data_IF_658334650840
#
_entry.id   IF_658334650840
#
_cell.length_a   1.000
_cell.length_b   1.000
_cell.length_c   1.000
_cell.angle_alpha   90.00
_cell.angle_beta   90.00
_cell.angle_gamma   90.00
#
_symmetry.space_group_name_H-M   'P 1'
#
loop_
_entity.id
_entity.type
_entity.pdbx_description
1 polymer ?
#
# COMPACT_ATOMS: atom_id res chain seq x y z
N UNK A 1 8.53 30.01 4.76
CA UNK A 1 7.12 29.53 5.09
C UNK A 1 7.61 28.17 5.19
N UNK A 2 6.43 26.92 5.42
CA UNK A 2 7.06 25.91 6.10
C UNK A 2 6.55 25.47 7.58
N UNK A 3 6.46 24.29 7.93
CA UNK A 3 5.85 24.22 9.26
C UNK A 3 7.49 24.23 10.35
N UNK A 4 7.41 24.97 11.17
CA UNK A 4 8.53 24.82 12.20
C UNK A 4 8.56 24.00 13.26
N UNK A 5 7.44 23.53 13.39
CA UNK A 5 7.74 22.72 14.72
C UNK A 5 8.42 21.24 14.28
N UNK A 6 9.34 20.73 14.84
CA UNK A 6 9.75 19.73 14.73
C UNK A 6 9.84 18.21 14.88
N UNK A 7 8.00 18.30 15.84
CA UNK A 7 7.99 17.34 16.10
C UNK A 7 6.95 16.87 15.00
N UNK A 8 6.47 18.11 14.26
CA UNK A 8 5.48 18.15 13.20
C UNK A 8 6.49 17.19 12.28
N UNK A 9 7.37 17.60 11.67
CA UNK A 9 8.16 17.30 10.69
C UNK A 9 8.55 15.87 11.32
N UNK A 10 9.27 15.45 12.25
CA UNK A 10 8.98 14.24 12.35
C UNK A 10 8.48 13.02 12.45
N UNK A 11 6.88 13.41 12.66
CA UNK A 11 5.84 12.77 12.23
C UNK A 11 5.11 12.35 10.71
N UNK A 12 5.55 13.56 10.44
CA UNK A 12 5.54 13.78 8.67
C UNK A 12 5.93 12.83 8.00
N UNK A 13 7.77 12.21 8.92
CA UNK A 13 8.93 11.99 8.09
C UNK A 13 8.34 10.39 8.22
N UNK A 14 7.76 10.45 9.25
CA UNK A 14 6.74 8.70 9.58
C UNK A 14 5.96 8.51 8.92
N UNK A 15 5.15 9.21 7.69
CA UNK A 15 4.34 8.69 6.99
C UNK A 15 4.88 8.37 5.57
N UNK A 16 5.95 8.72 4.85
CA UNK A 16 6.82 8.63 4.11
C UNK A 16 7.08 7.20 4.22
N UNK A 17 7.62 6.58 5.32
CA UNK A 17 8.41 5.02 5.27
C UNK A 17 7.05 4.11 5.92
N UNK A 18 5.76 5.00 6.04
CA UNK A 18 4.75 3.97 5.83
C UNK A 18 4.50 3.50 4.77
N UNK A 19 4.32 4.34 3.71
CA UNK A 19 4.37 3.88 2.22
C UNK A 19 5.17 3.28 1.55
N UNK A 20 6.25 3.11 1.98
CA UNK A 20 7.35 2.24 1.79
C UNK A 20 7.03 0.84 2.10
N UNK A 21 6.52 0.44 3.14
CA UNK A 21 6.81 -0.55 3.84
C UNK A 21 5.39 -1.27 3.26
N UNK A 22 4.36 -1.05 2.39
CA UNK A 22 3.00 -1.28 1.43
C UNK A 22 3.23 -3.02 0.92
N UNK A 23 2.19 -3.79 1.19
CA UNK A 23 2.18 -5.10 0.09
C UNK A 23 2.97 -6.14 0.72
N UNK A 24 3.17 -6.20 1.86
CA UNK A 24 4.28 -7.16 2.43
C UNK A 24 2.53 -8.57 2.38
N UNK A 25 1.49 -8.07 2.25
CA UNK A 25 -0.05 -9.06 2.35
C UNK A 25 -0.16 -9.84 1.10
N UNK A 26 0.68 -9.42 0.12
CA UNK A 26 0.85 -10.26 -1.16
C UNK A 26 1.25 -11.53 -1.50
N UNK A 27 2.14 -11.90 -0.07
CA UNK A 27 2.47 -13.13 0.14
C UNK A 27 1.30 -14.15 0.62
N UNK A 28 0.16 -13.72 1.67
CA UNK A 28 -0.61 -13.71 1.90
C UNK A 28 -1.76 -14.48 0.65
N UNK A 29 -1.75 -13.18 -0.32
CA UNK A 29 -3.27 -13.55 -1.12
C UNK A 29 -2.67 -15.08 -2.41
N UNK A 30 -1.32 -14.70 -2.40
CA UNK A 30 -0.51 -16.39 -2.74
C UNK A 30 -0.37 -17.60 -2.28
N UNK A 31 -0.62 -18.15 -1.24
CA UNK A 31 -0.62 -18.76 -0.51
C UNK A 31 -1.08 -20.11 -0.61
N UNK A 32 -1.83 -19.92 -1.51
CA UNK A 32 -2.87 -21.29 -2.09
C UNK A 32 -1.70 -22.04 -3.37
N UNK A 33 -0.61 -21.49 -3.65
CA UNK A 33 -0.10 -21.95 -4.77
C UNK A 33 1.66 -22.25 -3.82
N UNK A 34 1.65 -21.86 -2.53
CA UNK A 34 2.88 -21.77 -1.82
C UNK A 34 3.33 -23.23 -1.06
N UNK A 35 4.20 -24.55 -1.58
CA UNK A 35 4.31 -25.20 -0.57
C UNK A 35 4.45 -24.83 0.91
N UNK A 36 4.12 -25.57 1.94
CA UNK A 36 3.95 -25.61 3.42
C UNK A 36 3.21 -24.37 3.58
N UNK A 37 2.41 -23.69 3.03
CA UNK A 37 1.38 -22.74 3.31
C UNK A 37 1.40 -22.20 4.86
N UNK A 38 0.73 -22.73 5.51
CA UNK A 38 0.69 -22.35 7.03
C UNK A 38 1.92 -22.30 7.47
N UNK A 39 3.17 -22.25 7.30
CA UNK A 39 4.31 -21.67 7.65
C UNK A 39 4.85 -20.72 6.67
N UNK A 40 5.27 -21.18 5.22
CA UNK A 40 5.29 -20.02 4.58
C UNK A 40 4.83 -18.71 4.54
N UNK A 41 3.52 -18.61 4.73
CA UNK A 41 2.90 -17.29 4.61
C UNK A 41 3.26 -16.48 5.74
N UNK A 42 3.17 -16.92 7.20
CA UNK A 42 3.57 -15.97 7.94
C UNK A 42 5.38 -15.67 8.11
N UNK A 43 6.11 -16.60 7.33
CA UNK A 43 7.10 -16.36 7.29
C UNK A 43 7.96 -15.57 6.13
N UNK A 44 6.90 -15.42 5.26
CA UNK A 44 7.18 -14.43 3.86
C UNK A 44 6.63 -13.18 4.08
N UNK A 45 5.89 -12.84 4.86
CA UNK A 45 5.35 -11.61 5.92
C UNK A 45 6.67 -10.67 6.57
N UNK A 46 6.94 -11.27 7.36
CA UNK A 46 8.17 -11.42 8.42
C UNK A 46 9.58 -11.09 7.63
N UNK A 47 9.83 -11.95 6.76
CA UNK A 47 11.01 -12.01 6.10
C UNK A 47 11.01 -11.01 5.17
N UNK A 48 9.93 -10.45 4.80
CA UNK A 48 9.84 -9.24 3.61
C UNK A 48 9.78 -7.84 4.23
N UNK A 49 9.09 -8.10 5.55
CA UNK A 49 9.04 -6.61 6.09
C UNK A 49 10.57 -6.29 6.94
N UNK A 50 11.43 -7.42 7.32
CA UNK A 50 12.89 -7.55 7.86
C UNK A 50 13.66 -6.85 6.55
N UNK A 51 13.40 -7.67 5.13
CA UNK A 51 14.67 -7.40 4.48
C UNK A 51 14.06 -6.09 3.72
N UNK A 52 12.98 -5.76 3.67
CA UNK A 52 12.51 -4.06 3.05
C UNK A 52 13.30 -2.95 3.94
N UNK A 53 12.90 -2.98 5.19
CA UNK A 53 13.41 -2.75 6.40
C UNK A 53 14.61 -1.92 6.56
N UNK A 54 15.85 -3.50 6.52
CA UNK A 54 17.23 -3.02 6.83
C UNK A 54 17.54 -2.73 5.05
N UNK A 55 17.08 -3.53 3.78
CA UNK A 55 17.86 -2.60 2.81
C UNK A 55 17.65 -0.67 2.27
N UNK A 56 16.07 -0.77 2.81
CA UNK A 56 15.62 0.31 3.09
C UNK A 56 16.61 1.29 3.73
N UNK A 57 16.65 0.91 5.12
CA UNK A 57 17.55 1.87 5.94
C UNK A 57 18.78 1.95 5.24
N UNK A 58 19.73 1.36 4.94
CA UNK A 58 20.95 1.14 4.06
C UNK A 58 20.97 1.85 2.47
N UNK A 59 20.01 2.08 2.25
CA UNK A 59 19.71 2.75 0.81
C UNK A 59 19.60 4.01 1.21
N UNK A 60 18.34 4.44 2.26
CA UNK A 60 18.53 5.75 2.51
C UNK A 60 19.44 6.71 3.43
N UNK A 61 20.01 6.09 4.66
CA UNK A 61 21.61 6.00 4.99
C UNK A 61 22.73 6.54 3.39
N UNK A 62 22.74 5.66 2.87
CA UNK A 62 23.62 5.95 1.81
C UNK A 62 23.43 7.31 1.01
N UNK A 63 21.96 7.51 0.85
CA UNK A 63 21.36 8.53 -0.51
C UNK A 63 21.53 10.23 0.49
N UNK A 64 20.92 9.61 1.89
CA UNK A 64 20.95 11.39 2.73
C UNK A 64 22.70 11.29 3.02
N UNK A 65 23.54 10.31 2.86
CA UNK A 65 25.12 11.29 2.95
C UNK A 65 26.05 11.34 2.13
N UNK A 66 25.30 11.35 0.45
CA UNK A 66 25.85 12.28 -0.46
C UNK A 66 24.70 13.53 -1.22
N UNK A 67 23.18 13.68 -0.85
CA UNK A 67 22.39 14.54 -0.62
C UNK A 67 23.02 15.81 -0.09
N UNK A 68 23.60 16.69 -0.97
CA UNK A 68 24.54 18.15 -0.46
C UNK A 68 23.84 19.20 -0.19
N UNK A 69 22.78 19.54 -1.59
CA UNK A 69 22.07 20.34 -1.38
C UNK A 69 20.42 20.63 -1.21
N UNK A 70 20.14 20.04 -0.72
CA UNK A 70 18.37 20.08 -0.19
C UNK A 70 17.41 20.86 -1.57
N UNK A 71 17.78 22.67 -1.01
CA UNK A 71 16.92 23.18 -2.10
C UNK A 71 17.19 22.99 -4.20
N UNK A 72 18.12 22.31 -4.54
CA UNK A 72 18.24 22.04 -5.00
C UNK A 72 17.89 20.74 -5.82
N UNK A 73 18.11 20.19 -5.20
CA UNK A 73 17.06 18.48 -5.41
C UNK A 73 15.62 18.70 -5.94
N UNK A 74 15.23 19.77 -5.11
CA UNK A 74 13.74 20.04 -5.00
C UNK A 74 13.40 20.95 -5.87
N UNK A 75 13.96 21.35 -6.72
CA UNK A 75 13.87 22.77 -7.61
C UNK A 75 13.12 21.91 -8.71
N UNK A 76 12.20 22.53 -9.48
CA UNK A 76 11.72 21.92 -10.45
C UNK A 76 12.10 22.41 -12.05
N UNK A 77 13.28 23.26 -11.90
CA UNK A 77 14.11 23.79 -12.90
C UNK A 77 15.44 22.78 -13.08
N UNK A 78 15.68 22.19 -11.83
CA UNK A 78 16.45 20.97 -11.86
C UNK A 78 16.28 19.78 -13.55
N UNK A 79 17.51 19.48 -13.58
CA UNK A 79 17.77 18.12 -14.77
C UNK A 79 16.72 16.96 -14.37
N UNK A 80 16.45 16.67 -13.50
CA UNK A 80 15.52 15.71 -12.88
C UNK A 80 14.19 16.37 -12.21
N UNK A 81 13.73 17.67 -12.92
CA UNK A 81 12.16 18.41 -12.89
C UNK A 81 11.49 18.37 -11.27
N UNK A 82 12.48 18.26 -10.27
CA UNK A 82 12.56 18.33 -9.13
C UNK A 82 12.14 16.62 -8.11
N UNK A 83 12.78 15.70 -8.91
CA UNK A 83 12.45 13.96 -8.54
C UNK A 83 13.92 14.17 -7.68
N UNK A 84 14.05 14.10 -6.68
CA UNK A 84 15.15 14.56 -5.32
C UNK A 84 15.51 13.42 -5.49
N UNK A 85 15.37 11.87 -5.61
CA UNK A 85 15.92 11.09 -5.79
C UNK A 85 16.74 10.60 -7.20
N UNK A 86 16.27 11.08 -8.10
CA UNK A 86 16.92 10.76 -9.64
C UNK A 86 17.88 12.15 -9.62
N UNK A 87 17.57 13.20 -9.22
CA UNK A 87 19.22 14.18 -9.14
C UNK A 87 20.21 13.52 -8.12
N UNK A 88 19.35 12.98 -6.74
CA UNK A 88 20.65 12.49 -5.98
C UNK A 88 21.43 11.81 -6.71
N UNK A 89 20.81 10.62 -7.59
CA UNK A 89 21.92 9.94 -8.05
C UNK A 89 23.00 10.83 -9.36
N UNK A 90 22.12 11.11 -9.96
CA UNK A 90 22.51 11.87 -11.01
C UNK A 90 24.07 12.44 -10.47
N UNK A 91 23.99 13.57 -9.80
CA UNK A 91 24.57 14.17 -9.19
C UNK A 91 25.91 13.50 -8.31
N UNK A 92 25.57 12.56 -7.68
CA UNK A 92 26.35 11.68 -6.89
C UNK A 92 27.25 10.69 -7.98
N UNK A 93 27.06 10.65 -9.13
CA UNK A 93 28.11 9.62 -10.32
C UNK A 93 28.48 10.91 -11.15
N UNK A 94 27.66 11.85 -11.46
CA UNK A 94 28.32 13.18 -12.22
C UNK A 94 29.92 13.43 -11.43
N UNK A 95 29.64 14.40 -9.65
CA UNK A 95 30.95 14.25 -9.06
C UNK A 95 31.66 13.13 -9.06
N UNK A 96 31.40 12.12 -9.05
CA UNK A 96 32.48 10.64 -9.10
C UNK A 96 33.41 10.51 -9.94
N UNK A 97 32.35 10.12 -11.33
CA UNK A 97 32.61 9.71 -12.13
C UNK A 97 33.01 10.80 -13.68
N UNK A 98 32.41 12.43 -13.38
CA UNK A 98 32.51 13.05 -14.73
C UNK A 98 30.99 12.67 -15.74
N UNK A 99 30.48 11.71 -14.86
CA UNK A 99 29.21 11.26 -15.97
C UNK A 99 28.34 10.99 -14.82
N UNK A 100 27.04 11.27 -15.16
CA UNK A 100 25.55 10.94 -14.24
C UNK A 100 25.17 9.72 -15.50
N UNK A 101 25.99 9.25 -16.26
CA UNK A 101 25.36 7.92 -16.77
C UNK A 101 24.70 6.63 -15.83
N UNK A 102 25.74 6.58 -14.96
CA UNK A 102 25.38 5.67 -13.92
C UNK A 102 24.72 6.09 -13.01
N UNK A 103 24.07 6.95 -12.52
CA UNK A 103 23.14 7.33 -12.01
C UNK A 103 21.43 7.59 -12.87
N UNK A 104 21.76 7.63 -13.54
CA UNK A 104 20.60 6.80 -14.62
C UNK A 104 20.01 5.82 -15.16
N UNK A 105 21.31 4.86 -15.24
CA UNK A 105 21.01 3.16 -14.65
C UNK A 105 20.54 2.79 -13.60
N UNK A 106 20.83 3.36 -12.56
CA UNK A 106 20.20 3.16 -11.03
C UNK A 106 18.84 3.32 -11.47
N UNK A 107 17.99 4.65 -11.60
CA UNK A 107 17.03 4.77 -11.73
C UNK A 107 16.45 3.90 -13.18
N UNK A 108 16.70 3.39 -13.76
CA UNK A 108 15.88 2.34 -14.37
C UNK A 108 16.12 1.45 -13.89
N UNK A 109 17.06 0.61 -13.09
CA UNK A 109 16.79 -0.51 -12.51
C UNK A 109 15.74 -0.73 -11.33
N UNK A 110 15.38 0.68 -11.00
CA UNK A 110 14.42 1.46 -9.59
C UNK A 110 12.92 1.06 -10.74
N UNK A 111 13.01 1.68 -12.08
CA UNK A 111 11.70 1.74 -12.94
C UNK A 111 11.01 0.28 -13.27
N UNK A 112 12.32 -0.45 -13.53
CA UNK A 112 12.18 -2.28 -13.49
C UNK A 112 11.24 -2.48 -12.22
N UNK A 113 11.75 -2.52 -11.28
CA UNK A 113 11.24 -2.82 -9.92
C UNK A 113 9.74 -2.35 -10.20
N UNK A 114 9.79 -1.03 -10.07
CA UNK A 114 7.86 -0.71 -9.74
C UNK A 114 7.32 -1.24 -11.17
N UNK A 115 7.85 -1.57 -12.38
CA UNK A 115 7.13 -2.39 -13.15
C UNK A 115 6.53 -3.32 -12.86
N UNK A 116 7.51 -4.04 -12.22
CA UNK A 116 7.18 -5.94 -11.56
C UNK A 116 6.02 -5.89 -10.26
N UNK A 117 6.39 -4.57 -9.08
CA UNK A 117 5.86 -4.61 -7.88
C UNK A 117 4.16 -3.93 -8.81
N UNK A 118 4.04 -3.66 -9.52
CA UNK A 118 2.59 -2.97 -10.60
C UNK A 118 2.11 -4.61 -10.72
N UNK A 119 2.31 -5.21 -11.43
CA UNK A 119 2.65 -6.41 -12.25
C UNK A 119 2.30 -7.42 -10.76
N UNK A 120 2.61 -7.67 -10.39
CA UNK A 120 2.18 -8.37 -8.73
C UNK A 120 1.14 -8.09 -8.18
N UNK A 121 1.10 -6.38 -7.81
CA UNK A 121 -0.50 -5.98 -7.48
C UNK A 121 -1.87 -6.05 -8.17
N UNK A 122 -1.42 -6.26 -9.38
CA UNK A 122 -2.80 -6.89 -10.74
C UNK A 122 -2.65 -8.51 -10.88
N UNK A 123 -1.87 -9.01 -10.07
CA UNK A 123 -2.09 -10.30 -10.05
C UNK A 123 -2.37 -10.95 -8.93
N UNK A 124 -2.29 -10.02 -7.87
CA UNK A 124 -2.96 -10.15 -6.25
C UNK A 124 -4.46 -9.76 -6.27
N UNK A 125 -4.35 -8.42 -7.12
CA UNK A 125 -6.01 -8.06 -7.02
C UNK A 125 -6.81 -8.97 -7.89
N UNK A 126 -6.38 -9.35 -9.06
CA UNK A 126 -7.20 -10.61 -9.53
C UNK A 126 -7.89 -11.84 -8.72
N UNK A 127 -6.84 -12.54 -7.89
CA UNK A 127 -7.08 -13.61 -7.12
C UNK A 127 -8.31 -13.47 -5.97
N UNK A 128 -7.70 -11.94 -5.30
CA UNK A 128 -9.03 -11.28 -4.42
C UNK A 128 -10.32 -11.23 -5.31
N UNK A 129 -10.30 -10.45 -6.72
CA UNK A 129 -11.62 -10.42 -7.10
C UNK A 129 -12.27 -11.55 -7.40
N UNK A 130 -11.46 -12.64 -7.80
CA UNK A 130 -11.97 -14.24 -8.59
C UNK A 130 -12.46 -14.37 -7.13
N UNK A 131 -12.04 -14.54 -5.98
CA UNK A 131 -12.93 -14.85 -4.64
C UNK A 131 -14.05 -14.12 -4.22
N UNK A 132 -14.31 -12.91 -4.49
CA UNK A 132 -15.16 -12.18 -4.16
C UNK A 132 -16.35 -12.47 -5.18
N UNK A 133 -16.13 -12.74 -6.68
CA UNK A 133 -17.03 -13.09 -7.48
C UNK A 133 -17.45 -14.48 -7.25
N UNK A 134 -16.50 -15.38 -6.92
CA UNK A 134 -17.31 -16.77 -6.14
C UNK A 134 -18.25 -16.50 -4.95
N UNK A 135 -17.86 -15.82 -3.86
CA UNK A 135 -18.91 -15.24 -2.80
C UNK A 135 -20.14 -14.65 -3.38
N UNK A 136 -20.17 -14.20 -5.07
CA UNK A 136 -21.45 -13.76 -5.22
C UNK A 136 -21.48 -11.79 -4.88
N UNK A 137 -20.03 -11.77 -4.33
CA UNK A 137 -20.16 -10.36 -3.73
C UNK A 137 -20.39 -8.95 -4.54
N UNK A 138 -19.76 -9.65 -6.16
CA UNK A 138 -19.47 -8.65 -7.08
C UNK A 138 -20.93 -8.18 -8.01
N UNK A 139 -20.98 -7.16 -8.47
CA UNK A 139 -22.25 -6.79 -9.35
C UNK A 139 -21.54 -7.80 -10.80
N UNK A 140 -22.28 -8.59 -11.05
CA UNK A 140 -22.30 -9.80 -12.37
C UNK A 140 -21.11 -10.81 -12.14
N UNK A 141 -21.12 -10.99 -10.75
CA UNK A 141 -20.13 -12.37 -10.55
C UNK A 141 -20.05 -13.37 -11.71
N UNK A 142 -20.97 -13.83 -12.18
CA UNK A 142 -20.83 -14.17 -13.29
C UNK A 142 -19.99 -14.56 -14.17
N UNK A 143 -20.01 -13.32 -14.55
CA UNK A 143 -18.74 -12.48 -15.48
C UNK A 143 -17.65 -12.49 -15.65
N UNK A 144 -17.28 -12.51 -13.75
CA UNK A 144 -16.23 -12.32 -13.07
C UNK A 144 -15.37 -13.24 -12.59
N UNK A 145 -16.20 -14.45 -12.40
CA UNK A 145 -15.88 -15.60 -12.31
C UNK A 145 -15.81 -16.59 -13.58
N UNK A 146 -15.32 -16.42 -14.89
CA UNK A 146 -14.68 -17.18 -15.81
C UNK A 146 -13.43 -17.15 -16.01
N UNK A 147 -12.68 -18.54 -15.60
CA UNK A 147 -11.54 -18.24 -15.44
C UNK A 147 -11.10 -18.62 -17.13
N UNK A 148 -10.09 -18.56 -16.90
CA UNK A 148 -8.59 -18.90 -18.69
C UNK A 148 -8.73 -20.50 -18.01
N UNK A 149 -8.19 -21.04 -19.37
CA UNK A 149 -7.70 -22.43 -19.36
C UNK A 149 -5.97 -22.01 -18.83
N UNK A 150 -5.71 -21.44 -18.11
CA UNK A 150 -4.39 -20.90 -17.63
C UNK A 150 -4.79 -21.11 -15.84
N UNK A 151 -5.84 -21.06 -15.57
CA UNK A 151 -6.60 -20.77 -13.94
C UNK A 151 -6.23 -19.26 -13.84
N UNK A 152 -5.84 -18.76 -14.40
CA UNK A 152 -6.16 -17.10 -14.31
C UNK A 152 -7.20 -16.32 -14.90
N UNK A 153 -8.20 -15.48 -13.83
CA UNK A 153 -9.55 -14.65 -14.35
C UNK A 153 -8.78 -13.68 -14.95
N UNK A 154 -8.95 -13.92 -16.48
CA UNK A 154 -8.57 -12.41 -17.08
C UNK A 154 -9.45 -11.01 -17.04
N UNK A 155 -10.85 -11.85 -17.15
CA UNK A 155 -11.66 -10.34 -17.11
C UNK A 155 -11.71 -9.36 -15.92
N UNK A 156 -11.10 -10.35 -14.94
CA UNK A 156 -10.99 -9.90 -13.34
C UNK A 156 -9.30 -8.98 -13.82
N UNK A 157 -8.37 -9.17 -14.30
CA UNK A 157 -7.20 -8.74 -14.45
C UNK A 157 -7.51 -7.50 -15.30
N UNK A 158 -8.63 -7.32 -16.55
CA UNK A 158 -8.55 -6.54 -17.31
C UNK A 158 -9.51 -5.28 -16.86
N UNK A 159 -10.33 -6.16 -15.85
CA UNK A 159 -10.78 -5.00 -14.96
C UNK A 159 -10.04 -3.77 -14.13
N UNK A 160 -8.98 -4.59 -13.26
CA UNK A 160 -8.27 -4.10 -12.49
C UNK A 160 -7.52 -3.16 -13.14
N UNK A 161 -6.75 -3.21 -14.67
CA UNK A 161 -6.21 -2.78 -15.85
C UNK A 161 -6.91 -1.81 -15.40
N UNK A 162 -7.88 -1.28 -16.44
CA UNK A 162 -8.79 -0.80 -16.88
C UNK A 162 -9.13 0.76 -15.65
N UNK A 163 -9.42 -0.16 -14.49
CA UNK A 163 -9.63 0.75 -13.28
C UNK A 163 -8.35 1.30 -13.13
N UNK A 164 -7.09 0.78 -12.53
CA UNK A 164 -5.56 1.47 -12.84
C UNK A 164 -5.61 2.49 -13.87
N UNK A 165 -5.97 2.14 -15.18
CA UNK A 165 -6.05 3.35 -16.14
C UNK A 165 -6.33 4.57 -15.93
N UNK A 166 -7.80 4.51 -15.84
CA UNK A 166 -8.51 5.60 -15.09
C UNK A 166 -8.06 6.23 -14.27
N UNK A 167 -7.89 5.79 -13.07
CA UNK A 167 -7.07 6.03 -11.98
C UNK A 167 -5.57 6.80 -12.55
N UNK A 168 -4.80 6.41 -13.36
CA UNK A 168 -4.22 7.14 -13.47
C UNK A 168 -4.12 8.20 -14.63
N UNK A 169 -4.85 8.12 -15.38
CA UNK A 169 -5.58 9.12 -16.05
C UNK A 169 -5.83 10.78 -15.40
N UNK A 170 -6.29 10.78 -14.22
CA UNK A 170 -6.61 12.16 -13.05
C UNK A 170 -4.92 12.68 -12.76
N UNK A 171 -3.87 11.75 -13.04
CA UNK A 171 -2.67 12.50 -12.90
C UNK A 171 -2.46 13.55 -13.69
N UNK A 172 -2.92 13.38 -15.29
CA UNK A 172 -2.98 13.81 -16.76
C UNK A 172 -3.33 15.54 -16.02
N UNK A 173 -4.44 15.40 -15.13
CA UNK A 173 -5.25 16.58 -14.69
C UNK A 173 -4.91 17.62 -13.57
N UNK A 174 -4.54 16.71 -12.33
CA UNK A 174 -3.67 17.38 -11.64
C UNK A 174 -2.71 16.80 -10.64
N UNK A 175 -1.76 17.38 -10.22
CA UNK A 175 -0.76 16.30 -9.24
C UNK A 175 -1.21 16.16 -7.84
N UNK A 176 -1.91 17.10 -6.98
CA UNK A 176 -2.74 17.02 -6.09
C UNK A 176 -4.14 15.87 -5.77
N UNK A 177 -4.67 15.83 -7.28
CA UNK A 177 -5.68 14.96 -7.76
C UNK A 177 -4.76 13.28 -7.23
N UNK A 178 -3.59 13.15 -8.12
CA UNK A 178 -2.90 11.92 -7.91
C UNK A 178 -2.71 11.33 -6.28
N UNK A 179 -2.00 12.74 -5.69
CA UNK A 179 -1.35 12.71 -4.59
C UNK A 179 -2.49 12.38 -3.44
N UNK A 180 -3.62 12.77 -3.30
CA UNK A 180 -4.49 12.22 -2.79
C UNK A 180 -5.19 11.04 -2.75
N UNK A 181 -5.59 10.50 -4.38
CA UNK A 181 -5.45 9.17 -4.61
C UNK A 181 -4.83 8.22 -3.57
N UNK A 182 -3.44 8.56 -4.25
CA UNK A 182 -2.35 7.46 -3.46
C UNK A 182 -2.35 7.52 -2.08
N UNK A 183 -3.00 8.96 -1.24
CA UNK A 183 -3.05 8.74 0.65
C UNK A 183 -4.20 8.05 0.64
N UNK A 184 -5.04 7.67 -0.40
CA UNK A 184 -6.90 7.30 0.19
C UNK A 184 -6.20 5.90 0.04
N UNK A 185 -5.52 5.07 -0.91
CA UNK A 185 -4.96 4.10 -1.26
C UNK A 185 -4.54 3.33 -0.16
N UNK A 186 -3.43 4.34 0.40
CA UNK A 186 -2.30 3.44 1.58
C UNK A 186 -3.11 4.03 2.94
N UNK A 187 -4.47 4.85 3.01
CA UNK A 187 -4.30 4.38 4.54
C UNK A 187 -6.18 3.29 4.10
N UNK A 188 -6.52 3.15 3.19
CA UNK A 188 -7.66 2.13 3.15
C UNK A 188 -7.32 0.80 3.13
N UNK A 189 -5.36 0.92 2.58
CA UNK A 189 -5.29 -0.52 3.14
C UNK A 189 -4.78 -0.97 4.61
N UNK A 190 -4.20 0.27 5.25
CA UNK A 190 -4.01 0.03 6.72
C UNK A 190 -5.15 -0.10 7.72
N UNK A 191 -6.37 0.46 7.26
CA UNK A 191 -7.37 0.37 7.80
C UNK A 191 -7.77 -1.10 7.41
N UNK A 192 -7.63 -1.51 6.50
CA UNK A 192 -8.16 -2.64 6.09
C UNK A 192 -7.47 -4.10 6.78
N UNK A 193 -6.03 -3.71 7.05
CA UNK A 193 -5.30 -4.50 8.15
C UNK A 193 -5.32 -4.61 9.04
N UNK A 194 -5.97 -3.45 9.82
CA UNK A 194 -6.38 -3.03 11.01
C UNK A 194 -7.61 -3.88 11.41
N UNK A 195 -8.76 -3.73 10.52
CA UNK A 195 -9.75 -4.44 10.85
C UNK A 195 -9.47 -5.92 11.27
N UNK A 196 -9.33 -6.83 10.23
CA UNK A 196 -9.07 -8.38 11.39
C UNK A 196 -8.25 -8.23 12.29
N UNK A 197 -7.25 -7.53 12.75
CA UNK A 197 -6.50 -7.83 14.02
C UNK A 197 -7.30 -7.17 14.68
N UNK A 198 -8.22 -5.83 15.01
CA UNK A 198 -9.28 -5.46 15.88
C UNK A 198 -9.75 -6.81 16.05
N UNK A 199 -10.95 -7.22 14.66
CA UNK A 199 -11.61 -8.60 15.23
C UNK A 199 -11.34 -9.46 16.20
N UNK A 200 -9.99 -9.60 16.11
CA UNK A 200 -9.24 -11.07 16.36
C UNK A 200 -9.09 -10.43 17.68
N UNK A 201 -8.90 -9.49 18.29
CA UNK A 201 -8.16 -8.99 19.52
C UNK A 201 -9.22 -8.68 20.43
N UNK A 202 -10.86 -8.53 20.02
CA UNK A 202 -12.07 -7.91 20.24
C UNK A 202 -13.12 -9.48 20.38
N UNK A 203 -13.79 -9.75 18.80
CA UNK A 203 -14.34 -10.79 19.29
C UNK A 203 -14.33 -12.07 19.32
N UNK A 204 -12.78 -11.99 18.44
CA UNK A 204 -13.31 -13.61 18.18
C UNK A 204 -11.63 -13.96 18.78
N UNK A 205 -11.59 -13.49 19.92
CA UNK A 205 -10.68 -13.86 21.01
C UNK A 205 -10.88 -15.47 21.53
N UNK A 206 -11.45 -15.51 21.70
CA UNK A 206 -12.54 -16.55 22.49
C UNK A 206 -12.50 -17.88 21.20
N UNK A 207 -12.80 -17.71 20.42
CA UNK A 207 -13.30 -18.32 18.94
C UNK A 207 -12.21 -18.79 18.02
N UNK A 208 -10.94 -17.89 18.31
CA UNK A 208 -9.74 -18.29 17.32
C UNK A 208 -8.94 -19.62 17.44
N UNK A 209 -8.51 -20.01 16.07
CA UNK A 209 -7.92 -21.95 16.42
C UNK A 209 -6.27 -21.39 15.89
N UNK A 210 -5.54 -21.28 17.34
CA UNK A 210 -4.36 -20.80 16.61
C UNK A 210 -3.64 -21.91 15.40
N UNK A 211 -3.11 -21.21 14.21
CA UNK A 211 -2.14 -21.89 13.30
C UNK A 211 -0.80 -22.69 13.93
N UNK A 212 -0.50 -22.94 13.14
CA UNK A 212 1.36 -23.25 13.24
C UNK A 212 1.96 -22.44 13.89
N UNK A 213 2.36 -21.08 13.18
CA UNK A 213 2.64 -19.87 13.32
C UNK A 213 2.02 -18.87 14.45
N UNK A 214 2.19 -18.76 16.07
CA UNK A 214 1.05 -18.10 16.58
C UNK A 214 2.38 -17.47 17.75
N UNK A 215 1.75 -15.92 17.93
CA UNK A 215 2.29 -15.08 18.93
C UNK A 215 2.35 -15.55 20.47
N UNK A 216 1.32 -16.21 20.21
CA UNK A 216 0.61 -17.11 21.39
C UNK A 216 0.14 -15.74 22.55
N UNK A 217 0.74 -16.04 23.89
CA UNK A 217 0.23 -14.50 25.04
C UNK A 217 0.75 -13.05 24.62
N UNK A 218 1.27 -13.14 23.37
CA UNK A 218 2.33 -11.78 23.16
C UNK A 218 0.62 -11.41 22.01
N UNK A 219 0.25 -12.18 21.47
CA UNK A 219 -0.64 -11.81 20.03
C UNK A 219 -1.71 -10.76 20.58
N UNK A 220 -2.13 -11.12 21.32
CA UNK A 220 -3.04 -9.82 21.68
C UNK A 220 -2.42 -8.46 22.15
N UNK A 221 -0.98 -7.83 22.79
CA UNK A 221 -0.83 -6.74 23.13
C UNK A 221 0.11 -6.34 21.91
N UNK A 222 0.37 -7.03 20.84
CA UNK A 222 0.95 -6.87 19.45
C UNK A 222 -0.37 -6.35 18.82
N UNK A 223 -1.06 -7.13 18.84
CA UNK A 223 -2.91 -6.89 17.83
C UNK A 223 -3.05 -5.30 18.49
N UNK A 224 -3.04 -5.08 19.72
CA UNK A 224 -3.50 -3.32 20.16
C UNK A 224 -2.91 -2.48 19.58
N UNK A 225 -1.56 -2.41 19.61
CA UNK A 225 -0.26 -2.04 19.59
C UNK A 225 -0.30 -1.43 17.91
N UNK A 226 -0.90 -2.61 17.20
CA UNK A 226 -1.28 -2.34 15.50
C UNK A 226 -2.16 -1.69 15.38
N UNK A 227 -3.45 -1.83 16.26
CA UNK A 227 -4.68 -1.19 15.80
C UNK A 227 -4.57 0.36 16.27
N UNK A 228 -3.91 0.21 17.42
CA UNK A 228 -3.62 2.32 17.67
C UNK A 228 -2.31 2.43 17.15
N UNK A 229 -1.46 1.85 16.78
CA UNK A 229 -0.72 2.64 15.31
C UNK A 229 -1.48 3.37 14.26
N UNK A 230 -2.39 2.18 13.32
CA UNK A 230 -3.31 2.34 12.82
C UNK A 230 -3.93 3.65 12.79
N UNK A 231 -4.41 3.75 14.08
CA UNK A 231 -5.24 5.14 14.28
C UNK A 231 -4.82 6.04 14.23
N UNK A 232 -3.35 5.92 15.04
CA UNK A 232 -2.58 6.68 15.64
C UNK A 232 -1.98 7.80 13.68
N UNK A 233 -1.27 6.52 12.71
CA UNK A 233 -1.30 7.26 11.11
C UNK A 233 -2.90 8.01 10.87
N UNK A 234 -3.54 7.09 10.64
CA UNK A 234 -4.53 7.87 10.17
C UNK A 234 -4.94 9.36 10.47
N UNK A 235 -4.47 9.98 11.65
CA UNK A 235 -4.96 11.20 12.11
C UNK A 235 -3.95 11.76 11.30
N UNK A 236 -2.68 10.83 12.01
CA UNK A 236 -1.63 11.73 10.95
C UNK A 236 -1.41 12.07 9.36
N UNK A 237 -1.75 10.99 8.85
CA UNK A 237 -2.02 11.27 7.29
C UNK A 237 -3.71 12.32 7.11
N UNK A 238 -4.33 13.06 8.43
CA UNK A 238 -5.07 13.40 8.13
C UNK A 238 -4.59 15.10 8.07
N UNK A 239 -3.45 15.37 8.55
CA UNK A 239 -3.24 15.97 9.12
C UNK A 239 -2.27 17.18 7.55
N UNK A 240 -2.19 18.45 7.60
CA UNK A 240 -2.14 19.30 6.57
C UNK A 240 -0.36 19.42 6.01
N UNK A 241 -0.32 18.45 4.87
CA UNK A 241 1.55 18.44 4.84
C UNK A 241 2.24 19.69 4.64
N UNK A 242 1.46 20.85 4.53
CA UNK A 242 2.15 22.08 4.09
C UNK A 242 1.22 22.99 4.48
N UNK A 243 2.01 24.63 4.98
CA UNK A 243 1.44 25.61 5.10
C UNK A 243 1.95 26.90 4.78
N UNK A 244 1.04 27.79 4.38
CA UNK A 244 -0.47 27.75 4.49
C UNK A 244 -1.31 26.91 4.03
N UNK A 245 -2.72 26.55 4.07
CA UNK A 245 -3.18 25.69 3.57
C UNK A 245 -3.82 26.15 2.35
N UNK A 246 -3.96 26.10 1.18
CA UNK A 246 -4.44 26.19 0.21
C UNK A 246 -5.59 25.96 -0.64
N UNK A 247 -6.44 26.12 -1.17
CA UNK A 247 -7.27 24.47 -1.89
C UNK A 247 -6.65 23.59 -2.92
N UNK A 248 -5.49 24.33 -3.13
CA UNK A 248 -4.52 23.23 -3.96
C UNK A 248 -3.28 22.60 -3.16
N UNK A 249 -3.37 22.48 -1.66
CA UNK A 249 -2.38 21.73 -0.62
C UNK A 249 -3.27 21.34 0.51
N UNK A 250 -4.68 21.45 0.57
CA UNK A 250 -5.73 20.79 1.06
C UNK A 250 -5.74 19.01 1.15
N UNK A 251 -5.67 19.02 2.44
CA UNK A 251 -5.24 17.20 2.62
C UNK A 251 -6.94 16.88 2.78
N UNK A 252 -7.26 16.09 1.23
CA UNK A 252 -8.44 15.53 0.82
C UNK A 252 -8.48 14.35 1.49
N UNK A 253 -7.90 13.38 2.28
CA UNK A 253 -7.84 12.05 2.87
C UNK A 253 -8.56 11.80 4.00
N UNK A 254 -8.98 12.54 4.76
CA UNK A 254 -10.15 12.52 5.81
C UNK A 254 -11.49 12.18 4.93
N UNK A 255 -11.95 13.51 3.77
CA UNK A 255 -13.04 13.37 3.41
C UNK A 255 -13.32 12.09 2.81
N UNK A 256 -12.41 11.65 2.00
CA UNK A 256 -12.28 10.01 0.94
C UNK A 256 -12.52 9.41 1.82
N UNK A 257 -11.93 8.91 3.14
CA UNK A 257 -11.61 7.97 3.95
C UNK A 257 -12.83 7.99 4.49
N UNK A 258 -13.83 8.98 4.98
CA UNK A 258 -15.08 8.64 5.91
C UNK A 258 -16.11 8.67 4.63
N UNK A 259 -15.93 8.74 3.22
CA UNK A 259 -16.99 9.36 2.56
C UNK A 259 -16.90 7.49 2.09
N UNK A 260 -15.67 6.56 1.95
CA UNK A 260 -15.28 4.84 1.45
C UNK A 260 -16.27 4.08 2.86
N UNK A 261 -15.63 4.69 3.87
CA UNK A 261 -16.80 3.87 4.98
C UNK A 261 -17.64 3.69 5.07
N UNK A 262 -18.70 5.19 5.00
CA UNK A 262 -20.33 5.52 4.94
C UNK A 262 -20.60 4.47 3.75
N UNK A 263 -19.90 4.87 2.53
CA UNK A 263 -19.98 4.14 1.58
C UNK A 263 -20.43 2.52 1.57
N UNK A 264 -19.13 1.81 2.39
CA UNK A 264 -18.88 0.61 2.31
C UNK A 264 -19.94 0.41 3.65
N UNK A 265 -20.22 1.11 4.71
CA UNK A 265 -21.35 0.76 5.87
C UNK A 265 -22.62 1.00 5.48
N UNK A 266 -22.89 1.83 4.45
CA UNK A 266 -24.20 2.60 3.77
C UNK A 266 -25.02 0.49 2.66
N UNK A 267 -23.57 0.67 2.24
CA UNK A 267 -24.00 -1.05 1.08
C UNK A 267 -24.41 -2.19 1.88
N UNK A 268 -23.44 -1.99 3.20
CA UNK A 268 -23.57 -3.44 3.71
C UNK A 268 -25.29 -3.47 4.58
N UNK A 269 -25.74 -2.57 5.34
CA UNK A 269 -26.68 -1.70 5.83
C UNK A 269 -27.85 -1.72 4.95
N UNK A 270 -28.05 -1.69 3.38
CA UNK A 270 -28.99 -1.26 2.55
C UNK A 270 -29.53 -2.61 2.13
N UNK A 271 -27.89 -3.68 2.10
CA UNK A 271 -28.23 -4.49 0.68
C UNK A 271 -27.34 -5.85 1.28
N UNK A 272 -26.03 -5.77 1.84
CA UNK A 272 -24.93 -6.99 1.47
C UNK A 272 -25.72 -7.78 2.96
N UNK A 273 -26.49 -7.11 3.57
CA UNK A 273 -26.49 -8.04 5.07
C UNK A 273 -27.68 -9.12 4.87
N UNK A 274 -28.38 -8.61 3.86
CA UNK A 274 -29.39 -10.01 3.91
C UNK A 274 -29.24 -10.69 2.90
N UNK A 275 -28.39 -10.75 2.07
CA UNK A 275 -27.97 -12.11 0.93
C UNK A 275 -26.82 -12.60 1.10
N UNK A 276 -25.05 -11.97 2.01
CA UNK A 276 -23.97 -12.07 2.07
C UNK A 276 -24.02 -13.00 3.09
N UNK A 277 -24.04 -14.28 3.19
CA UNK A 277 -23.69 -15.67 3.73
C UNK A 277 -22.06 -15.77 4.36
N UNK A 278 -21.12 -15.01 3.91
CA UNK A 278 -19.92 -15.18 4.34
C UNK A 278 -18.74 -16.24 3.15
N UNK A 279 -17.54 -16.45 3.55
CA UNK A 279 -16.82 -16.80 2.58
C UNK A 279 -17.11 -18.15 2.40
N UNK A 280 -17.28 -19.52 1.22
CA UNK A 280 -17.70 -20.31 1.14
C UNK A 280 -16.66 -21.55 1.11
N UNK A 281 -16.33 -22.22 2.27
CA UNK A 281 -15.30 -23.09 2.43
C UNK A 281 -15.33 -24.63 1.58
N UNK A 282 -13.93 -24.44 0.58
CA UNK A 282 -13.56 -25.48 -0.03
C UNK A 282 -13.02 -26.86 0.72
N UNK A 283 -13.58 -26.87 1.86
CA UNK A 283 -12.63 -28.40 2.77
C UNK A 283 -13.34 -29.25 2.31
N UNK A 284 -14.83 -29.69 1.15
CA UNK A 284 -14.75 -31.00 0.73
C UNK A 284 -14.96 -30.86 -0.73
N UNK A 285 -13.70 -31.30 -1.37
CA UNK A 285 -13.52 -32.16 -2.67
C UNK A 285 -12.65 -33.11 -2.64
#
# INVERSE_FOLDING_TARGET
>A
MGIHGKAYILALGLLTSQYSLLGYDASAHMIEETKNADWSGPMGIISSVALSTTFGWIFLVALTSIVTDIPYLLSPDNDAGGYAVAQALYAAFDRRYGSGVGGLVCVGVVAVGVFFAGAMCIASNSRMGYAFSRDRAMPLSRVWLRVSKNEVPLNVVWLSVVVAFVMALTSLGSQVAFQAMVSIATLGQYIAYALPIFFRVTTARRSFVPGPFHLGRYGVAVGWAAVLWVAFLTVLFSLPVAYPVAKDNFNYTPVAVGGVLLLSVGAWVVNARFWFQGPITNVDL
#
